data_IF_100743554138
#
_entry.id   IF_100743554138
#
_cell.length_a   1.000
_cell.length_b   1.000
_cell.length_c   1.000
_cell.angle_alpha   90.00
_cell.angle_beta   90.00
_cell.angle_gamma   90.00
#
_symmetry.space_group_name_H-M   'P 1'
#
loop_
_entity.id
_entity.type
_entity.pdbx_description
1 polymer ?
#
# COMPACT_ATOMS: atom_id res chain seq x y z
N UNK A 1 -1.09 31.01 -4.19
CA UNK A 1 -0.84 31.11 -5.40
C UNK A 1 -0.60 32.34 -6.24
N UNK A 2 0.29 33.35 -6.59
CA UNK A 2 0.09 34.44 -7.36
C UNK A 2 -0.18 33.72 -8.57
N UNK A 3 -0.78 33.56 -9.49
CA UNK A 3 -1.41 33.08 -10.92
C UNK A 3 -0.33 34.66 -11.72
N UNK A 4 0.62 34.36 -11.93
CA UNK A 4 0.94 35.09 -12.82
C UNK A 4 -0.02 35.66 -14.25
N UNK A 5 -0.49 36.71 -14.55
CA UNK A 5 -1.02 36.45 -15.38
C UNK A 5 -0.19 37.48 -16.57
N UNK A 6 -0.41 37.05 -17.69
CA UNK A 6 1.13 37.80 -18.65
C UNK A 6 -0.04 39.25 -18.74
N UNK A 7 1.13 40.06 -19.04
CA UNK A 7 0.84 41.29 -19.37
C UNK A 7 1.24 41.70 -21.10
N UNK A 8 0.26 42.35 -21.94
CA UNK A 8 0.21 42.11 -23.28
C UNK A 8 1.01 42.43 -24.42
N UNK A 9 1.11 42.41 -25.65
CA UNK A 9 1.59 41.90 -26.81
C UNK A 9 2.41 42.59 -26.68
N UNK A 10 3.87 41.60 -27.24
CA UNK A 10 5.06 41.73 -27.73
C UNK A 10 6.44 41.09 -26.61
N UNK A 11 5.91 40.05 -25.77
CA UNK A 11 6.94 38.83 -25.16
C UNK A 11 6.58 37.82 -25.40
N UNK A 12 7.57 36.75 -25.92
CA UNK A 12 7.36 35.46 -26.30
C UNK A 12 7.54 34.91 -24.76
N UNK A 13 6.25 34.46 -24.40
CA UNK A 13 5.73 33.06 -23.12
C UNK A 13 4.62 33.12 -23.44
N UNK A 14 4.52 31.47 -22.85
CA UNK A 14 4.12 30.07 -23.31
C UNK A 14 3.63 29.78 -21.49
N UNK A 15 2.32 29.58 -21.64
CA UNK A 15 1.55 28.47 -20.00
C UNK A 15 2.05 27.18 -20.25
N UNK A 16 3.49 26.47 -19.81
CA UNK A 16 3.44 25.18 -20.03
C UNK A 16 2.52 24.19 -18.85
N UNK A 17 2.62 23.01 -19.79
CA UNK A 17 2.04 21.99 -18.85
C UNK A 17 3.21 20.97 -18.46
N UNK A 18 2.91 19.80 -17.72
CA UNK A 18 4.17 18.64 -17.22
C UNK A 18 4.49 18.22 -18.73
N UNK A 19 5.71 18.00 -18.92
CA UNK A 19 6.39 17.45 -20.08
C UNK A 19 7.97 17.29 -19.68
N UNK A 20 8.53 17.35 -20.80
CA UNK A 20 10.39 17.45 -21.18
C UNK A 20 10.50 18.32 -22.52
N UNK A 21 11.92 19.56 -21.80
CA UNK A 21 12.32 20.30 -22.61
C UNK A 21 12.84 19.33 -23.81
N UNK A 22 12.82 19.72 -25.13
CA UNK A 22 12.97 18.91 -25.78
C UNK A 22 14.66 18.59 -26.31
N UNK A 23 15.68 20.24 -25.63
CA UNK A 23 16.77 20.14 -26.42
C UNK A 23 17.33 19.65 -25.34
N UNK A 24 17.04 19.61 -23.69
CA UNK A 24 18.04 19.26 -22.61
C UNK A 24 17.49 18.23 -21.71
N UNK A 25 15.82 17.68 -22.23
CA UNK A 25 15.15 16.82 -21.29
C UNK A 25 14.96 17.43 -19.73
N UNK A 26 15.21 18.92 -19.92
CA UNK A 26 14.54 18.99 -17.83
C UNK A 26 12.91 19.05 -18.23
N UNK A 27 12.19 19.33 -16.89
CA UNK A 27 11.13 19.44 -17.21
C UNK A 27 10.61 20.60 -17.10
N UNK A 28 9.84 21.10 -17.94
CA UNK A 28 8.59 22.04 -18.39
C UNK A 28 7.99 22.80 -17.45
N UNK A 29 7.84 22.15 -16.08
CA UNK A 29 7.04 22.45 -14.78
C UNK A 29 7.60 22.12 -14.13
N UNK A 30 8.05 23.37 -12.57
CA UNK A 30 8.98 22.69 -11.68
C UNK A 30 7.96 21.54 -11.32
N UNK A 31 9.26 20.91 -10.50
CA UNK A 31 8.89 19.45 -10.23
C UNK A 31 8.38 19.65 -8.72
N UNK A 32 8.52 20.30 -8.31
CA UNK A 32 8.07 20.81 -6.50
C UNK A 32 6.92 21.29 -6.76
N UNK A 33 6.91 22.37 -8.15
CA UNK A 33 5.83 23.58 -8.05
C UNK A 33 4.39 23.55 -8.95
N UNK A 34 3.95 24.03 -9.27
CA UNK A 34 2.16 23.78 -9.49
C UNK A 34 2.04 22.64 -10.60
N UNK A 35 0.57 22.99 -11.14
CA UNK A 35 0.75 21.72 -12.64
C UNK A 35 0.97 22.66 -13.74
N UNK A 36 1.41 23.75 -13.89
CA UNK A 36 1.89 24.54 -14.73
C UNK A 36 3.25 25.53 -14.55
N UNK A 37 4.08 26.36 -14.98
CA UNK A 37 4.37 26.90 -15.19
C UNK A 37 4.79 27.94 -16.50
N UNK A 38 5.51 29.22 -16.59
CA UNK A 38 5.75 30.25 -17.51
C UNK A 38 6.80 30.20 -18.16
N UNK A 39 6.68 29.61 -19.40
CA UNK A 39 8.11 29.68 -20.53
C UNK A 39 7.92 30.87 -20.75
N UNK A 40 9.53 31.76 -20.19
CA UNK A 40 9.45 33.10 -21.20
C UNK A 40 10.84 32.79 -22.01
N UNK A 41 11.17 33.43 -23.24
CA UNK A 41 12.01 33.44 -24.20
C UNK A 41 11.35 32.82 -25.52
N UNK A 42 12.04 32.47 -26.50
CA UNK A 42 12.14 31.50 -27.75
C UNK A 42 12.83 30.60 -27.76
N UNK A 43 12.74 29.65 -29.04
CA UNK A 43 12.96 28.17 -29.38
C UNK A 43 14.47 29.18 -30.65
N UNK A 44 13.36 30.12 -31.29
CA UNK A 44 14.19 30.12 -32.90
C UNK A 44 15.51 31.06 -32.79
N UNK A 45 15.79 31.69 -31.76
CA UNK A 45 16.91 32.66 -32.38
C UNK A 45 16.77 33.68 -33.02
N UNK A 46 15.10 34.23 -33.49
CA UNK A 46 15.02 35.12 -34.69
C UNK A 46 15.24 36.42 -34.09
N UNK A 47 16.76 36.94 -33.91
CA UNK A 47 16.88 38.37 -33.69
C UNK A 47 17.54 38.22 -32.52
N UNK A 48 17.69 39.46 -32.34
CA UNK A 48 18.34 40.22 -30.66
C UNK A 48 17.25 40.70 -29.87
N UNK A 49 16.08 39.86 -29.18
CA UNK A 49 15.00 40.22 -28.83
C UNK A 49 15.24 39.48 -27.41
N UNK A 50 14.89 40.08 -25.74
CA UNK A 50 14.63 39.94 -24.71
C UNK A 50 13.43 39.69 -24.48
N UNK A 51 12.87 38.73 -24.20
CA UNK A 51 11.73 38.21 -23.51
C UNK A 51 11.57 39.08 -22.34
N UNK A 52 10.42 39.79 -21.56
CA UNK A 52 10.44 40.11 -20.39
C UNK A 52 8.79 39.68 -19.82
N UNK A 53 9.08 39.55 -18.68
CA UNK A 53 7.06 38.98 -18.00
C UNK A 53 7.47 40.01 -16.60
N UNK A 54 6.61 40.84 -15.99
CA UNK A 54 6.35 41.69 -15.19
C UNK A 54 5.05 41.53 -14.23
N UNK A 55 5.48 41.33 -12.85
CA UNK A 55 4.08 41.06 -11.86
C UNK A 55 4.08 42.13 -10.83
N UNK A 56 3.20 42.54 -10.44
CA UNK A 56 2.94 43.82 -9.21
C UNK A 56 2.21 42.44 -8.53
N UNK A 57 2.36 42.95 -7.10
CA UNK A 57 1.92 42.25 -6.11
C UNK A 57 2.09 43.33 -4.93
N UNK A 58 1.11 43.03 -3.83
CA UNK A 58 0.92 43.96 -2.26
C UNK A 58 1.82 42.68 -1.37
N UNK A 59 2.77 43.49 -0.40
CA UNK A 59 3.47 42.28 0.29
C UNK A 59 2.77 42.74 1.37
N UNK A 60 2.55 41.07 1.93
CA UNK A 60 1.77 41.05 3.17
C UNK A 60 3.06 40.64 4.25
N UNK A 61 2.32 40.26 5.71
CA UNK A 61 2.93 39.77 6.73
C UNK A 61 3.52 38.32 5.87
N UNK A 62 1.93 37.48 5.27
CA UNK A 62 2.60 36.28 5.24
C UNK A 62 3.65 35.84 3.92
N UNK A 63 3.21 37.10 3.24
CA UNK A 63 4.02 37.18 1.79
C UNK A 63 5.64 37.55 1.78
N UNK A 64 6.09 37.77 3.18
CA UNK A 64 7.50 38.45 3.61
C UNK A 64 8.72 37.83 2.58
N UNK A 65 8.33 36.49 2.36
CA UNK A 65 9.45 35.84 1.31
C UNK A 65 8.58 35.72 0.07
N UNK A 66 9.59 36.60 -0.82
CA UNK A 66 8.89 36.01 -2.57
C UNK A 66 9.76 34.44 -3.18
N UNK A 67 9.54 33.84 -3.13
CA UNK A 67 9.91 32.25 -3.56
C UNK A 67 9.73 32.32 -5.03
N UNK A 68 10.56 31.79 -5.68
CA UNK A 68 10.55 31.37 -7.00
C UNK A 68 11.46 30.28 -7.60
N UNK A 69 11.20 29.09 -8.57
CA UNK A 69 11.61 28.35 -9.43
C UNK A 69 12.07 29.01 -10.66
N UNK A 70 12.96 28.38 -11.21
CA UNK A 70 13.28 28.74 -12.63
C UNK A 70 14.15 27.92 -13.33
N UNK A 71 14.19 27.34 -14.40
CA UNK A 71 15.40 26.56 -15.12
C UNK A 71 15.75 27.49 -16.38
N UNK A 72 16.71 27.03 -16.84
CA UNK A 72 17.27 28.20 -18.28
C UNK A 72 17.99 27.01 -19.60
N UNK A 73 17.64 27.65 -20.31
CA UNK A 73 18.62 27.28 -21.70
C UNK A 73 18.78 28.02 -22.68
N UNK A 74 20.11 28.22 -22.06
CA UNK A 74 20.80 29.30 -23.24
C UNK A 74 22.02 28.73 -24.24
N UNK A 75 21.80 29.15 -25.38
CA UNK A 75 22.56 29.09 -26.32
C UNK A 75 23.80 30.02 -26.71
N UNK A 76 24.75 29.78 -26.47
CA UNK A 76 26.45 30.05 -26.49
C UNK A 76 27.16 29.37 -26.99
N UNK A 77 27.04 29.36 -28.26
CA UNK A 77 28.37 28.65 -29.60
C UNK A 77 29.44 29.62 -29.53
N UNK A 78 30.58 29.47 -28.76
CA UNK A 78 31.91 29.62 -28.72
C UNK A 78 32.26 30.99 -29.38
N UNK A 79 32.38 31.89 -28.82
CA UNK A 79 33.17 33.92 -30.03
C UNK A 79 32.73 35.02 -29.08
N UNK A 80 31.52 34.85 -28.02
CA UNK A 80 30.82 36.11 -27.49
C UNK A 80 31.81 36.72 -26.44
N UNK A 81 31.57 37.95 -26.05
CA UNK A 81 32.49 38.67 -25.18
C UNK A 81 31.11 38.36 -23.73
N UNK A 82 31.50 38.72 -22.65
CA UNK A 82 30.29 39.07 -21.73
C UNK A 82 29.27 39.40 -21.71
N UNK A 83 29.07 40.88 -22.64
CA UNK A 83 28.17 41.53 -22.64
C UNK A 83 27.36 41.42 -23.94
N UNK A 84 27.22 40.29 -24.58
CA UNK A 84 26.82 39.28 -25.95
C UNK A 84 26.28 38.20 -25.76
N UNK A 85 26.53 37.63 -24.62
CA UNK A 85 26.19 36.13 -23.98
C UNK A 85 24.91 36.47 -23.45
N UNK A 86 23.49 35.32 -24.03
CA UNK A 86 22.17 35.22 -23.70
C UNK A 86 22.28 35.42 -21.94
N UNK A 87 21.34 35.79 -21.08
CA UNK A 87 21.04 36.17 -19.75
C UNK A 87 19.99 35.58 -19.16
N UNK A 88 19.92 35.45 -18.08
CA UNK A 88 18.56 35.80 -17.35
C UNK A 88 18.93 36.80 -16.21
N UNK A 89 17.99 37.03 -15.82
CA UNK A 89 17.71 38.39 -15.41
C UNK A 89 16.62 39.04 -14.50
N UNK A 90 16.54 39.01 -13.47
CA UNK A 90 15.15 39.27 -12.44
C UNK A 90 15.56 40.50 -11.41
N UNK A 91 14.66 41.56 -11.88
CA UNK A 91 15.04 42.89 -11.00
C UNK A 91 13.42 42.94 -10.07
N UNK A 92 13.83 43.74 -8.87
CA UNK A 92 12.66 44.04 -8.60
C UNK A 92 12.37 45.57 -7.84
N UNK A 93 11.30 45.95 -7.60
CA UNK A 93 11.29 47.35 -7.57
C UNK A 93 10.33 48.02 -6.90
N UNK A 94 10.66 48.52 -5.57
CA UNK A 94 9.65 48.93 -4.67
C UNK A 94 8.47 49.89 -5.23
N UNK A 95 7.38 50.41 -4.44
CA UNK A 95 6.06 51.11 -4.80
C UNK A 95 6.69 52.18 -5.40
N UNK A 96 7.68 52.63 -5.19
CA UNK A 96 7.87 53.82 -5.66
C UNK A 96 8.90 54.00 -7.00
N UNK A 97 9.60 52.65 -7.40
CA UNK A 97 10.00 51.81 -9.17
C UNK A 97 11.60 52.04 -8.38
N UNK A 98 12.48 52.50 -7.64
CA UNK A 98 13.49 52.08 -6.72
C UNK A 98 13.77 50.47 -6.89
N UNK A 99 15.20 50.44 -7.35
CA UNK A 99 15.51 49.24 -7.62
C UNK A 99 15.55 48.40 -5.78
N UNK A 100 15.27 47.19 -5.96
CA UNK A 100 15.48 46.39 -4.35
C UNK A 100 16.43 45.94 -4.55
N UNK A 101 17.62 46.11 -3.78
CA UNK A 101 19.24 44.66 -3.80
C UNK A 101 19.23 43.92 -3.44
N UNK A 102 17.68 43.03 -3.14
CA UNK A 102 17.55 41.66 -2.12
C UNK A 102 17.02 41.44 -3.86
N UNK A 103 16.41 41.68 -4.36
CA UNK A 103 15.26 41.21 -6.24
C UNK A 103 16.37 41.12 -7.12
N UNK A 104 18.01 41.85 -7.16
CA UNK A 104 18.64 42.05 -8.63
C UNK A 104 19.59 40.86 -8.09
N UNK A 105 19.14 40.09 -9.24
CA UNK A 105 20.05 38.54 -9.56
C UNK A 105 20.19 38.71 -11.43
N UNK A 106 21.10 38.37 -11.51
CA UNK A 106 21.42 37.96 -13.08
C UNK A 106 23.36 37.08 -13.32
N UNK A 107 22.45 36.38 -14.29
CA UNK A 107 23.50 35.06 -14.91
C UNK A 107 23.38 35.06 -16.26
N UNK A 108 24.44 35.04 -16.68
CA UNK A 108 25.13 35.10 -18.27
C UNK A 108 25.30 33.58 -18.27
N UNK A 109 25.09 33.23 -19.75
CA UNK A 109 25.61 31.86 -20.20
C UNK A 109 26.83 31.45 -20.25
N UNK A 110 27.21 30.23 -19.32
CA UNK A 110 28.57 29.61 -19.29
C UNK A 110 29.13 29.85 -17.83
N UNK A 111 29.71 29.36 -18.15
CA UNK A 111 30.95 28.75 -16.34
C UNK A 111 31.00 30.10 -15.62
N UNK A 112 31.29 29.78 -14.50
CA UNK A 112 31.37 30.96 -13.18
C UNK A 112 32.66 31.63 -13.73
N UNK A 113 33.36 31.07 -14.61
CA UNK A 113 34.89 32.09 -15.17
C UNK A 113 34.72 33.42 -16.12
N UNK A 114 33.40 33.21 -16.28
CA UNK A 114 32.84 34.23 -17.80
C UNK A 114 31.73 34.59 -17.43
N UNK A 115 31.25 34.36 -15.92
CA UNK A 115 30.15 35.64 -14.77
C UNK A 115 29.07 34.44 -14.87
N UNK A 116 29.15 33.53 -15.45
CA UNK A 116 27.66 32.35 -15.31
C UNK A 116 27.59 31.88 -14.05
N UNK A 117 26.56 30.99 -13.72
CA UNK A 117 26.19 30.22 -12.92
C UNK A 117 26.91 29.04 -12.36
N UNK A 118 27.32 28.44 -11.66
CA UNK A 118 28.24 27.17 -11.06
C UNK A 118 27.80 25.95 -11.84
N UNK A 119 26.17 25.71 -11.28
CA UNK A 119 25.37 24.80 -11.61
C UNK A 119 24.84 24.81 -13.04
N UNK A 120 25.57 25.60 -14.35
CA UNK A 120 25.17 25.34 -15.54
C UNK A 120 25.67 24.33 -16.59
N UNK A 121 25.01 23.19 -16.62
CA UNK A 121 25.53 21.76 -17.54
C UNK A 121 25.18 22.44 -18.93
N UNK A 122 26.76 21.78 -19.82
CA UNK A 122 26.70 21.86 -21.11
C UNK A 122 25.90 20.75 -21.75
N UNK A 123 25.19 21.78 -23.05
CA UNK A 123 25.00 20.73 -23.98
C UNK A 123 25.47 21.01 -25.21
N UNK A 124 24.78 20.32 -26.38
CA UNK A 124 25.31 20.73 -28.20
C UNK A 124 25.60 22.15 -28.55
N UNK A 125 24.74 22.83 -27.72
CA UNK A 125 25.14 24.65 -28.35
C UNK A 125 25.30 25.63 -27.45
N UNK A 126 24.98 25.02 -26.19
CA UNK A 126 25.26 26.06 -25.04
C UNK A 126 24.84 25.51 -23.79
N UNK A 127 24.40 26.28 -22.96
CA UNK A 127 24.24 25.80 -21.12
C UNK A 127 22.86 25.85 -20.94
N UNK A 128 22.61 24.90 -20.18
CA UNK A 128 21.30 24.28 -19.26
C UNK A 128 21.36 24.55 -17.77
N UNK A 129 20.47 25.10 -16.94
CA UNK A 129 20.12 25.16 -15.66
C UNK A 129 19.30 24.32 -15.11
N UNK A 130 19.09 23.03 -14.51
CA UNK A 130 18.04 22.30 -13.95
C UNK A 130 17.75 23.48 -13.48
N UNK A 131 16.25 23.08 -12.67
CA UNK A 131 15.41 23.76 -12.19
C UNK A 131 16.03 23.98 -10.68
N UNK A 132 16.02 25.03 -10.48
CA UNK A 132 16.36 25.35 -8.95
C UNK A 132 15.48 26.46 -8.41
N UNK A 133 15.47 26.68 -6.53
CA UNK A 133 14.41 27.33 -6.18
C UNK A 133 15.25 28.42 -5.48
N UNK A 134 14.96 29.83 -5.74
CA UNK A 134 15.27 30.86 -4.90
C UNK A 134 14.46 31.88 -4.25
N UNK A 135 15.02 32.65 -3.71
CA UNK A 135 13.54 33.67 -2.65
C UNK A 135 14.51 34.82 -2.30
N UNK A 136 13.65 36.23 -2.73
CA UNK A 136 13.77 36.98 -1.95
C UNK A 136 13.23 37.97 -0.85
N UNK A 137 13.95 38.20 0.51
CA UNK A 137 13.40 38.62 1.73
C UNK A 137 12.53 40.34 1.24
N UNK A 138 11.24 40.45 1.22
CA UNK A 138 10.53 41.67 0.93
C UNK A 138 9.86 41.86 2.50
N UNK A 139 10.52 41.67 3.99
CA UNK A 139 9.84 41.98 5.39
C UNK A 139 9.99 43.74 5.50
N UNK A 140 10.66 44.18 4.74
CA UNK A 140 10.55 45.36 4.81
C UNK A 140 10.02 46.82 3.84
N UNK A 141 9.14 45.92 3.04
CA UNK A 141 8.04 45.95 2.31
C UNK A 141 6.74 45.86 2.37
N UNK A 142 6.40 45.53 3.50
CA UNK A 142 5.05 44.59 4.59
C UNK A 142 4.34 46.10 3.83
N UNK A 143 2.93 46.13 2.98
CA UNK A 143 2.13 47.31 2.83
C UNK A 143 2.27 47.52 1.70
N UNK A 144 3.58 47.18 1.24
CA UNK A 144 3.77 48.19 -0.41
C UNK A 144 3.88 47.46 -1.48
N UNK A 145 3.63 47.70 -2.91
CA UNK A 145 3.01 47.03 -3.89
C UNK A 145 4.82 47.10 -4.50
N UNK A 146 5.34 45.75 -4.88
CA UNK A 146 6.53 45.14 -5.10
C UNK A 146 6.45 44.56 -6.83
N UNK A 147 7.06 45.07 -7.38
CA UNK A 147 7.29 44.75 -9.34
C UNK A 147 8.69 44.09 -9.12
N UNK A 148 8.23 42.62 -9.52
CA UNK A 148 8.79 42.28 -10.07
C UNK A 148 8.83 41.74 -11.40
N UNK A 149 10.42 41.56 -12.21
CA UNK A 149 10.40 41.85 -13.48
C UNK A 149 11.81 40.24 -13.55
N UNK A 150 11.13 39.31 -14.75
CA UNK A 150 11.99 38.65 -14.63
C UNK A 150 12.59 38.61 -16.64
N UNK A 151 13.61 38.41 -17.00
CA UNK A 151 14.01 38.81 -18.12
C UNK A 151 14.84 37.45 -18.83
N UNK A 152 14.89 37.59 -19.72
CA UNK A 152 15.52 36.39 -20.58
C UNK A 152 16.06 37.03 -21.64
N UNK A 153 17.52 37.24 -22.18
CA UNK A 153 17.50 37.90 -23.19
C UNK A 153 18.67 37.06 -24.11
N UNK A 154 18.37 37.13 -25.39
CA UNK A 154 18.86 36.34 -26.59
C UNK A 154 20.79 37.78 -27.00
N UNK A 155 21.12 36.69 -27.26
CA UNK A 155 22.82 37.46 -28.01
C UNK A 155 22.37 38.63 -28.58
N UNK A 156 23.04 39.75 -28.56
CA UNK A 156 23.41 40.87 -29.60
C UNK A 156 23.80 40.74 -30.65
N UNK A 157 24.57 39.33 -31.23
CA UNK A 157 25.50 38.97 -32.48
C UNK A 157 24.79 38.56 -33.64
N UNK A 158 24.16 37.50 -33.22
CA UNK A 158 23.39 36.64 -34.60
C UNK A 158 22.40 35.42 -34.29
N UNK A 159 21.63 35.72 -32.90
CA UNK A 159 20.22 35.16 -32.88
C UNK A 159 20.45 33.77 -32.31
N UNK A 160 20.70 33.89 -31.55
CA UNK A 160 21.18 32.49 -30.59
C UNK A 160 20.15 32.63 -29.51
N UNK A 161 19.04 31.56 -29.13
CA UNK A 161 17.98 31.78 -28.25
C UNK A 161 18.38 31.90 -27.08
N UNK A 162 17.79 32.21 -25.98
CA UNK A 162 17.25 32.40 -24.23
C UNK A 162 16.34 32.26 -24.08
N UNK A 163 15.64 31.05 -23.30
CA UNK A 163 14.51 30.67 -22.56
C UNK A 163 14.56 30.38 -21.61
N UNK A 164 13.63 29.85 -20.86
CA UNK A 164 13.64 29.25 -19.25
C UNK A 164 12.11 29.35 -18.85
N UNK A 165 11.92 28.42 -18.24
CA UNK A 165 10.76 27.77 -17.09
C UNK A 165 10.97 28.67 -15.89
N UNK A 166 9.85 29.50 -15.26
CA UNK A 166 9.79 30.46 -14.51
C UNK A 166 8.34 29.60 -13.20
N UNK A 167 8.21 29.10 -12.36
CA UNK A 167 7.51 29.16 -11.11
C UNK A 167 7.39 30.15 -10.17
N UNK A 168 6.48 30.69 -9.71
CA UNK A 168 6.45 31.47 -8.75
C UNK A 168 5.27 31.36 -7.79
N UNK A 169 6.14 31.43 -6.55
CA UNK A 169 4.87 31.12 -5.35
C UNK A 169 5.30 32.04 -3.90
N UNK A 170 4.35 32.54 -3.00
CA UNK A 170 4.45 33.10 -1.92
C UNK A 170 4.45 31.76 -0.68
N UNK A 171 5.03 31.11 -1.10
CA UNK A 171 5.18 30.10 0.53
C UNK A 171 6.44 30.75 1.39
N UNK A 172 5.91 30.68 2.64
CA UNK A 172 6.44 31.07 3.74
C UNK A 172 7.62 30.50 3.85
N UNK A 173 9.06 31.08 4.05
CA UNK A 173 9.90 29.96 4.09
C UNK A 173 10.68 29.63 5.68
N UNK A 174 10.12 28.61 5.94
CA UNK A 174 10.11 27.68 7.33
C UNK A 174 11.71 26.76 7.49
N UNK A 175 12.24 26.59 8.76
CA UNK A 175 12.76 25.43 9.25
C UNK A 175 11.95 24.44 8.84
N UNK A 176 12.22 23.38 8.59
CA UNK A 176 11.51 22.29 8.68
C UNK A 176 12.00 20.83 9.61
N UNK A 177 11.64 20.78 11.11
CA UNK A 177 11.75 20.20 11.74
C UNK A 177 11.43 18.33 12.02
N UNK A 178 11.99 17.69 12.31
CA UNK A 178 11.87 16.13 12.21
C UNK A 178 10.68 15.75 13.64
N UNK A 179 11.07 16.76 14.20
CA UNK A 179 9.83 16.85 15.59
C UNK A 179 10.68 18.00 16.63
N UNK A 180 9.53 18.62 17.60
CA UNK A 180 9.74 19.55 18.02
C UNK A 180 10.21 20.00 19.48
N UNK A 181 10.30 18.64 20.20
CA UNK A 181 10.94 18.05 21.15
C UNK A 181 12.02 17.01 21.11
N UNK A 182 13.27 17.23 21.95
CA UNK A 182 14.17 16.19 22.44
C UNK A 182 13.74 15.54 23.27
N UNK A 183 13.13 13.89 23.05
CA UNK A 183 12.54 13.14 24.10
C UNK A 183 13.78 11.84 24.03
N UNK A 184 14.37 11.98 25.41
CA UNK A 184 15.45 11.22 26.23
C UNK A 184 16.99 11.23 25.12
N UNK A 185 17.13 12.40 24.94
CA UNK A 185 18.14 12.71 23.87
C UNK A 185 18.23 12.14 22.46
N UNK A 186 17.64 11.57 22.02
CA UNK A 186 17.25 11.60 20.52
C UNK A 186 17.19 12.87 19.54
N UNK A 187 18.15 12.97 18.62
CA UNK A 187 18.79 14.23 17.98
C UNK A 187 17.46 14.50 17.10
N UNK A 188 17.31 15.50 16.76
CA UNK A 188 16.23 16.35 16.26
C UNK A 188 16.79 16.66 14.83
N UNK A 189 16.37 16.46 13.98
CA UNK A 189 16.93 17.19 12.44
C UNK A 189 16.31 18.22 12.34
N UNK A 190 17.18 19.53 11.86
CA UNK A 190 16.68 21.02 11.38
C UNK A 190 17.10 20.57 9.89
N UNK A 191 15.68 20.99 9.05
CA UNK A 191 16.13 21.22 7.34
C UNK A 191 15.69 22.82 7.05
N UNK A 192 16.80 23.44 6.75
CA UNK A 192 16.80 24.90 6.09
C UNK A 192 15.85 24.42 4.62
N UNK A 193 14.71 25.90 3.72
CA UNK A 193 14.81 25.74 3.03
C UNK A 193 16.04 25.68 2.04
N UNK A 194 15.46 24.80 0.71
CA UNK A 194 16.01 24.53 -0.14
C UNK A 194 16.35 25.47 -1.24
N UNK A 195 18.17 25.37 -2.06
CA UNK A 195 18.85 25.92 -3.27
C UNK A 195 18.76 27.44 -2.75
N UNK A 196 19.23 27.56 -1.50
CA UNK A 196 20.29 28.91 -1.11
C UNK A 196 21.89 28.62 -1.50
N UNK A 197 22.55 29.41 -1.91
CA UNK A 197 23.70 29.48 -1.81
C UNK A 197 24.76 29.17 -0.80
N UNK A 198 24.12 29.68 0.48
CA UNK A 198 25.02 28.74 1.67
C UNK A 198 24.02 29.37 2.47
N UNK A 199 24.35 28.42 3.77
CA UNK A 199 23.27 28.21 5.12
C UNK A 199 24.44 28.66 6.15
N UNK A 200 24.05 29.69 7.12
CA UNK A 200 24.85 29.22 8.53
C UNK A 200 24.42 29.25 9.68
N UNK A 201 24.13 28.23 10.13
CA UNK A 201 23.40 27.93 11.72
C UNK A 201 23.97 28.61 12.80
N UNK A 202 23.05 29.23 13.92
CA UNK A 202 23.40 29.39 15.04
C UNK A 202 22.91 28.43 16.47
N UNK A 203 22.63 28.03 17.51
CA UNK A 203 24.71 28.04 18.00
C UNK A 203 25.26 26.76 16.61
N UNK A 204 26.47 27.42 17.01
CA UNK A 204 27.58 25.96 16.01
C UNK A 204 28.22 26.12 14.98
N UNK A 205 27.79 27.05 13.80
CA UNK A 205 28.05 27.49 12.98
C UNK A 205 28.18 26.19 11.16
N UNK A 206 27.44 25.67 11.80
CA UNK A 206 27.36 24.97 10.19
C UNK A 206 26.61 25.17 9.33
N UNK A 207 27.33 24.83 7.89
CA UNK A 207 27.18 25.43 6.69
C UNK A 207 26.28 24.50 5.54
N UNK A 208 25.77 23.23 6.19
CA UNK A 208 24.83 22.49 5.66
C UNK A 208 23.55 22.95 5.54
N UNK A 209 22.91 22.67 4.32
CA UNK A 209 21.25 22.63 4.37
C UNK A 209 20.32 22.46 5.43
N UNK A 210 21.07 20.77 6.15
CA UNK A 210 20.43 20.20 7.69
C UNK A 210 21.55 20.15 8.57
N UNK A 211 20.95 20.37 9.98
CA UNK A 211 21.51 20.01 10.92
C UNK A 211 21.26 18.92 12.02
N UNK A 212 21.59 18.13 12.49
CA UNK A 212 21.05 17.22 13.55
C UNK A 212 21.27 17.95 15.23
N UNK A 213 20.57 17.92 16.01
CA UNK A 213 20.69 18.63 17.20
C UNK A 213 19.88 17.23 18.86
N UNK A 214 20.78 17.14 19.65
CA UNK A 214 20.27 16.33 20.72
C UNK A 214 20.37 17.38 21.52
N UNK A 215 20.41 18.78 21.82
CA UNK A 215 20.33 19.71 22.88
C UNK A 215 19.15 20.84 22.15
N UNK A 216 18.12 21.33 23.31
CA UNK A 216 17.17 21.66 23.50
C UNK A 216 17.67 23.28 23.57
N UNK A 217 17.09 24.38 22.58
CA UNK A 217 17.49 25.49 22.48
C UNK A 217 16.82 26.12 21.30
N UNK A 218 17.04 27.46 21.18
CA UNK A 218 16.70 27.88 20.07
C UNK A 218 17.60 28.42 19.12
N UNK A 219 17.17 27.46 17.90
CA UNK A 219 18.12 27.72 16.47
C UNK A 219 17.91 28.50 15.69
N UNK A 220 18.58 29.24 14.69
CA UNK A 220 18.71 30.34 13.81
C UNK A 220 19.38 29.77 12.69
N UNK A 221 19.14 30.01 11.16
CA UNK A 221 19.96 30.10 10.22
C UNK A 221 19.81 31.03 9.36
N UNK A 222 20.97 31.47 8.84
CA UNK A 222 20.86 32.57 8.18
C UNK A 222 21.21 31.84 6.84
N UNK A 223 20.39 32.41 5.85
CA UNK A 223 19.95 31.68 4.41
C UNK A 223 20.59 32.91 3.45
N UNK A 224 21.31 32.67 2.35
CA UNK A 224 21.47 33.65 1.48
C UNK A 224 21.42 32.94 -0.09
N UNK A 225 20.26 33.72 -0.52
CA UNK A 225 19.36 32.73 -1.33
C UNK A 225 20.23 32.66 -3.21
N UNK A 226 21.51 33.16 -3.13
CA UNK A 226 22.27 33.34 -4.36
C UNK A 226 23.16 34.29 -4.06
N UNK A 227 24.47 33.56 -4.96
CA UNK A 227 25.91 33.72 -4.52
C UNK A 227 25.86 35.54 -4.88
N UNK A 228 26.78 36.02 -4.26
CA UNK A 228 27.08 37.47 -3.89
C UNK A 228 25.71 38.26 -3.64
N UNK A 229 24.70 37.76 -2.97
CA UNK A 229 23.09 38.60 -2.78
C UNK A 229 24.01 39.33 -1.68
N UNK A 230 23.65 40.76 -1.67
CA UNK A 230 23.79 41.72 -0.55
C UNK A 230 22.37 41.42 0.49
N UNK A 231 21.65 40.51 0.23
CA UNK A 231 20.73 40.19 1.38
C UNK A 231 20.38 38.58 1.86
N UNK A 232 20.30 38.19 2.84
CA UNK A 232 19.94 37.06 3.56
C UNK A 232 18.86 37.12 4.16
N UNK A 233 18.28 35.88 4.48
CA UNK A 233 17.23 35.57 5.48
C UNK A 233 17.42 34.93 6.84
N UNK A 234 16.89 35.64 7.90
CA UNK A 234 17.40 34.72 9.32
C UNK A 234 15.99 33.65 9.70
N UNK A 235 16.03 33.26 9.45
CA UNK A 235 14.81 31.71 9.99
C UNK A 235 15.54 31.34 11.51
N UNK A 236 14.20 31.70 12.29
CA UNK A 236 14.56 31.41 13.86
C UNK A 236 13.17 30.02 14.19
N UNK A 237 13.55 28.73 15.13
CA UNK A 237 12.78 27.95 15.86
C UNK A 237 13.31 27.69 16.78
N UNK A 238 12.37 27.02 17.72
CA UNK A 238 13.04 26.54 19.42
C UNK A 238 12.64 25.27 19.69
N UNK A 239 13.46 24.12 19.78
CA UNK A 239 13.71 22.89 20.05
C UNK A 239 13.46 23.07 21.48
N UNK A 240 12.16 22.18 21.84
CA UNK A 240 12.13 22.21 23.62
C UNK A 240 12.84 20.50 23.84
N UNK A 241 13.27 20.39 25.23
CA UNK A 241 13.72 19.19 25.72
C UNK A 241 12.77 18.99 26.61
N UNK A 242 12.67 17.40 26.40
CA UNK A 242 11.65 16.61 27.94
C UNK A 242 12.58 16.42 28.74
N UNK A 243 12.11 16.12 29.82
CA UNK A 243 12.74 14.73 30.77
C UNK A 243 11.56 13.66 31.20
N UNK A 244 10.43 14.04 30.43
CA UNK A 244 9.26 12.90 30.33
C UNK A 244 9.08 12.36 29.32
N UNK A 245 9.40 11.12 28.93
CA UNK A 245 8.99 10.76 28.22
C UNK A 245 8.18 9.12 27.95
N UNK A 246 7.59 9.28 27.23
CA UNK A 246 6.61 7.42 27.38
C UNK A 246 7.15 6.61 26.97
N UNK A 247 7.27 5.38 27.42
CA UNK A 247 7.51 4.22 27.18
C UNK A 247 6.22 3.13 26.69
N UNK A 248 6.33 3.09 25.39
CA UNK A 248 4.94 1.84 24.58
C UNK A 248 5.13 0.51 25.40
N UNK A 249 4.60 -0.22 26.00
CA UNK A 249 4.13 -1.22 26.34
C UNK A 249 2.91 -2.13 26.39
N UNK A 250 2.81 -3.59 26.01
CA UNK A 250 1.39 -3.63 25.83
C UNK A 250 1.51 -5.59 25.88
N UNK A 251 0.76 -5.90 26.57
CA UNK A 251 0.38 -7.47 25.79
C UNK A 251 -1.36 -7.78 24.90
N UNK A 252 -0.68 -8.68 23.65
CA UNK A 252 -1.75 -9.18 22.76
C UNK A 252 -1.84 -10.04 22.96
N UNK A 253 -3.11 -10.87 22.99
CA UNK A 253 -3.29 -12.55 23.77
C UNK A 253 -4.66 -12.90 23.16
N UNK A 254 -4.72 -14.14 22.57
CA UNK A 254 -3.51 -14.80 21.59
C UNK A 254 -3.38 -13.78 20.37
N UNK A 255 -2.12 -14.29 19.87
CA UNK A 255 -1.53 -13.67 19.17
C UNK A 255 -1.14 -14.68 17.67
N UNK A 256 -1.82 -16.03 17.67
CA UNK A 256 -2.60 -16.43 16.62
C UNK A 256 -3.58 -16.97 16.08
N UNK A 257 -4.35 -17.08 15.31
CA UNK A 257 -5.76 -16.82 15.57
C UNK A 257 -6.41 -17.38 14.13
N UNK A 258 -7.59 -17.48 14.32
CA UNK A 258 -8.40 -17.65 12.58
C UNK A 258 -9.41 -16.70 12.33
N UNK A 259 -9.44 -16.35 11.23
CA UNK A 259 -10.71 -15.57 10.62
C UNK A 259 -11.55 -15.20 11.18
N UNK A 260 -12.06 -14.67 12.05
CA UNK A 260 -13.23 -14.25 13.06
C UNK A 260 -13.31 -14.33 14.02
N UNK A 261 -12.15 -14.89 14.19
CA UNK A 261 -11.36 -14.59 16.27
C UNK A 261 -11.04 -13.25 16.50
N UNK A 262 -10.44 -12.53 17.67
CA UNK A 262 -10.79 -11.56 18.29
C UNK A 262 -9.51 -11.60 19.02
N UNK A 263 -8.40 -10.48 19.12
CA UNK A 263 -7.20 -10.03 19.77
C UNK A 263 -7.63 -9.24 21.02
N UNK A 264 -7.28 -9.27 22.12
CA UNK A 264 -7.95 -8.76 23.42
C UNK A 264 -5.83 -8.34 23.69
N UNK A 265 -5.43 -7.01 24.11
CA UNK A 265 -4.69 -5.98 24.60
C UNK A 265 -4.75 -5.60 26.00
N UNK A 266 -3.94 -5.12 26.66
CA UNK A 266 -3.61 -4.29 27.68
C UNK A 266 -2.63 -3.68 27.70
N UNK A 267 -2.55 -2.47 28.21
CA UNK A 267 -1.64 -1.13 27.69
C UNK A 267 -0.94 -1.68 29.31
N UNK A 268 0.25 -1.67 29.20
CA UNK A 268 1.22 -1.48 30.38
C UNK A 268 2.28 -0.28 30.19
N UNK A 269 2.01 0.70 29.33
CA UNK A 269 3.12 1.79 28.96
C UNK A 269 3.22 2.77 30.23
N UNK A 270 4.17 3.07 30.31
CA UNK A 270 4.61 4.24 31.53
C UNK A 270 5.24 5.11 30.93
N UNK A 271 5.51 6.11 31.68
CA UNK A 271 6.62 7.84 31.47
C UNK A 271 7.20 7.37 32.31
N UNK A 272 8.65 7.68 32.06
CA UNK A 272 10.06 8.05 32.31
C UNK A 272 10.04 9.17 32.87
N UNK A 273 9.87 9.51 34.10
CA UNK A 273 9.71 10.85 34.47
C UNK A 273 8.68 11.27 35.83
N UNK A 274 7.88 12.29 35.56
CA UNK A 274 6.77 12.80 36.61
C UNK A 274 5.38 13.02 36.21
N UNK A 275 4.84 13.00 35.08
CA UNK A 275 3.78 12.90 33.94
C UNK A 275 3.34 11.54 33.71
N UNK A 276 2.55 12.14 32.97
CA UNK A 276 1.46 10.76 32.58
C UNK A 276 0.98 10.51 31.69
N UNK A 277 0.85 9.46 30.73
CA UNK A 277 0.50 9.65 29.25
C UNK A 277 -0.82 9.92 28.98
N UNK A 278 -0.30 10.82 28.27
CA UNK A 278 -1.53 12.22 27.32
C UNK A 278 -1.72 11.35 26.23
N UNK A 279 -1.89 10.28 25.63
CA UNK A 279 -2.63 9.76 24.34
C UNK A 279 -2.52 8.62 23.95
N UNK A 280 -3.34 8.02 23.81
CA UNK A 280 -2.86 6.38 22.99
C UNK A 280 -3.20 6.40 21.17
N UNK A 281 -2.69 5.60 20.33
CA UNK A 281 -3.39 5.06 19.20
C UNK A 281 -3.10 3.37 19.09
N UNK A 282 -3.94 2.67 18.99
CA UNK A 282 -3.99 1.33 18.50
C UNK A 282 -4.40 1.38 17.27
N UNK A 283 -3.42 0.72 16.25
CA UNK A 283 -3.75 0.25 14.85
C UNK A 283 -3.40 -1.17 14.58
N UNK A 284 -4.18 -1.84 14.91
CA UNK A 284 -4.47 -3.76 15.35
C UNK A 284 -4.50 -4.48 13.74
N UNK A 285 -4.68 -3.36 12.39
CA UNK A 285 -4.23 -3.87 11.08
C UNK A 285 -2.78 -3.52 10.90
N UNK A 286 -2.34 -2.53 11.12
CA UNK A 286 -0.97 -2.05 10.59
C UNK A 286 -1.33 -1.01 9.47
N UNK A 287 -2.22 -0.64 9.33
CA UNK A 287 -2.96 0.16 8.00
C UNK A 287 -1.90 1.85 8.03
N UNK A 288 -1.36 1.86 9.17
CA UNK A 288 -0.93 3.30 9.73
C UNK A 288 -2.15 4.17 9.65
N UNK A 289 -3.41 3.88 10.32
CA UNK A 289 -4.28 4.78 10.61
C UNK A 289 -5.17 3.93 12.47
N UNK A 290 -5.17 4.78 13.47
CA UNK A 290 -5.29 4.59 14.72
C UNK A 290 -6.97 3.79 14.62
N UNK A 291 -7.47 2.70 14.96
CA UNK A 291 -8.45 1.95 14.96
C UNK A 291 -8.87 2.15 16.90
N UNK A 292 -8.34 2.75 17.27
CA UNK A 292 -8.79 3.34 18.89
C UNK A 292 -7.71 3.90 19.35
N UNK A 293 -8.24 5.02 20.35
CA UNK A 293 -7.59 5.81 21.09
C UNK A 293 -7.73 6.26 22.53
N UNK A 294 -8.16 4.79 23.45
CA UNK A 294 -8.30 4.94 24.90
C UNK A 294 -7.38 4.01 25.29
N UNK A 295 -7.15 3.94 26.77
CA UNK A 295 -5.96 2.91 27.20
C UNK A 295 -6.19 1.78 27.14
N UNK A 296 -7.60 1.06 27.41
CA UNK A 296 -8.09 0.31 27.46
C UNK A 296 -9.13 -0.06 26.45
N UNK A 297 -8.95 -0.25 25.19
CA UNK A 297 -9.29 -0.71 23.83
C UNK A 297 -10.34 -2.19 23.89
N UNK A 298 -11.35 -2.08 23.04
CA UNK A 298 -12.12 -3.49 23.53
C UNK A 298 -11.34 -4.35 21.95
N UNK A 299 -11.61 -5.77 22.82
CA UNK A 299 -11.09 -6.88 21.40
C UNK A 299 -11.17 -6.22 19.62
N UNK A 300 -10.38 -6.72 19.15
CA UNK A 300 -9.98 -6.18 17.50
C UNK A 300 -10.81 -7.71 17.28
N UNK A 301 -11.30 -8.03 15.84
CA UNK A 301 -12.05 -8.97 15.13
C UNK A 301 -11.24 -8.69 14.09
N UNK A 302 -10.90 -9.88 13.53
CA UNK A 302 -10.01 -9.89 12.06
C UNK A 302 -10.51 -10.56 10.99
N UNK A 303 -11.20 -10.31 10.00
CA UNK A 303 -11.91 -10.63 9.28
C UNK A 303 -11.19 -11.08 8.06
N UNK A 304 -10.08 -11.06 7.72
CA UNK A 304 -9.49 -11.61 6.38
C UNK A 304 -7.75 -11.83 7.09
N UNK A 305 -7.54 -13.13 6.60
CA UNK A 305 -6.60 -14.02 6.87
C UNK A 305 -5.20 -12.91 6.50
N UNK A 306 -3.84 -13.38 6.59
CA UNK A 306 -2.86 -12.61 7.07
C UNK A 306 -2.17 -12.07 8.26
N UNK A 307 -0.65 -11.67 8.01
CA UNK A 307 0.30 -11.19 8.92
C UNK A 307 -0.49 -9.78 9.42
N UNK A 308 -0.27 -9.41 10.40
CA UNK A 308 -0.80 -8.20 10.84
C UNK A 308 0.43 -7.64 12.22
N UNK A 309 0.53 -6.40 11.70
CA UNK A 309 1.37 -5.61 12.68
C UNK A 309 0.85 -5.08 13.96
N UNK A 310 0.12 -5.34 14.32
CA UNK A 310 -0.51 -4.52 15.87
C UNK A 310 0.08 -3.49 16.62
N UNK A 311 0.35 -2.35 16.07
CA UNK A 311 0.88 -1.19 16.62
C UNK A 311 0.05 -0.33 18.07
N UNK A 312 0.66 0.36 19.05
CA UNK A 312 0.79 0.91 19.61
C UNK A 312 2.01 2.36 20.02
N UNK A 313 0.86 3.48 19.47
CA UNK A 313 1.93 4.88 19.66
C UNK A 313 1.71 5.46 21.04
N UNK A 314 2.26 5.76 21.72
CA UNK A 314 1.90 6.29 23.30
C UNK A 314 2.59 8.04 23.12
N UNK A 315 1.38 8.93 23.69
CA UNK A 315 2.07 10.12 23.98
C UNK A 315 2.51 10.90 24.74
N UNK A 316 3.58 11.49 25.43
CA UNK A 316 3.61 12.17 26.43
C UNK A 316 4.03 13.60 26.38
N UNK A 317 3.64 15.18 26.71
CA UNK A 317 4.51 16.07 26.23
C UNK A 317 5.28 16.58 24.76
N UNK A 318 4.67 16.12 23.77
CA UNK A 318 4.76 16.16 22.76
C UNK A 318 6.22 14.69 22.71
N UNK A 319 6.45 13.79 23.08
CA UNK A 319 7.33 12.41 22.72
C UNK A 319 6.27 11.58 22.98
N UNK A 320 6.64 10.95 21.72
CA UNK A 320 6.12 9.64 21.31
C UNK A 320 7.04 8.48 21.39
N UNK A 321 6.58 7.00 21.84
CA UNK A 321 7.04 5.77 22.05
C UNK A 321 6.11 4.84 21.16
N UNK A 322 6.96 4.23 20.43
CA UNK A 322 5.96 2.61 19.65
C UNK A 322 5.99 1.58 19.94
N UNK A 323 5.38 0.87 20.33
CA UNK A 323 5.73 -0.70 19.66
C UNK A 323 5.03 -1.70 18.93
N UNK A 324 5.24 -2.16 18.32
CA UNK A 324 4.89 -3.25 17.56
C UNK A 324 4.82 -4.99 18.01
N UNK A 325 3.67 -5.44 18.03
CA UNK A 325 3.33 -6.88 17.84
C UNK A 325 2.72 -7.67 16.73
N UNK A 326 3.66 -8.35 16.24
CA UNK A 326 3.26 -9.24 15.11
C UNK A 326 1.59 -10.43 15.72
N UNK A 327 0.29 -10.04 14.66
CA UNK A 327 -0.21 -10.82 14.88
C UNK A 327 -0.42 -11.34 13.18
N UNK A 328 -0.68 -13.18 13.87
CA UNK A 328 -0.80 -14.19 12.47
C UNK A 328 -2.58 -14.42 12.63
N UNK A 329 -3.37 -14.05 11.35
CA UNK A 329 -4.51 -14.67 11.66
C UNK A 329 -4.65 -15.77 10.05
N UNK A 330 -4.83 -17.01 10.54
CA UNK A 330 -5.03 -18.03 9.12
C UNK A 330 -6.40 -18.12 8.83
N UNK A 331 -6.39 -18.61 7.69
CA UNK A 331 -7.74 -19.21 7.17
C UNK A 331 -8.60 -20.21 7.48
N UNK A 332 -9.42 -20.49 7.54
CA UNK A 332 -10.26 -21.37 8.08
C UNK A 332 -10.22 -22.46 6.66
N UNK A 333 -10.20 -23.70 7.48
CA UNK A 333 -10.20 -24.54 6.23
C UNK A 333 -11.96 -24.74 5.84
N UNK A 334 -11.99 -26.03 4.55
CA UNK A 334 -13.64 -26.05 3.99
C UNK A 334 -13.34 -27.59 4.17
N UNK A 335 -14.36 -27.91 5.09
CA UNK A 335 -14.37 -29.24 5.49
C UNK A 335 -15.57 -29.76 3.89
N UNK A 336 -14.83 -31.24 3.63
CA UNK A 336 -15.38 -31.63 2.51
C UNK A 336 -14.98 -33.30 2.33
N UNK A 337 -16.02 -34.22 2.23
CA UNK A 337 -15.58 -35.85 1.87
C UNK A 337 -16.68 -36.39 0.99
N UNK A 338 -16.38 -37.56 0.16
CA UNK A 338 -16.21 -38.07 -0.65
C UNK A 338 -17.31 -39.64 -0.13
N UNK A 339 -17.81 -40.55 -0.78
CA UNK A 339 -18.10 -41.88 -0.47
C UNK A 339 -19.05 -42.93 -1.52
N UNK A 340 -18.86 -43.81 -1.14
CA UNK A 340 -19.16 -45.13 -2.48
C UNK A 340 -20.51 -45.42 -1.62
N UNK A 341 -21.61 -45.72 -2.53
CA UNK A 341 -23.10 -46.62 -2.13
C UNK A 341 -22.78 -47.73 -1.82
N UNK A 342 -23.10 -48.46 -1.18
CA UNK A 342 -23.20 -49.86 -0.15
C UNK A 342 -24.37 -50.51 0.20
N UNK A 343 -24.45 -51.49 0.40
CA UNK A 343 -25.40 -52.34 0.69
C UNK A 343 -25.70 -52.29 2.15
N UNK A 344 -26.04 -52.98 3.30
CA UNK A 344 -26.03 -52.75 4.57
C UNK A 344 -25.33 -54.45 4.67
N UNK A 345 -24.29 -53.87 6.09
CA UNK A 345 -23.08 -55.16 5.71
C UNK A 345 -21.83 -55.07 5.36
N UNK A 346 -21.92 -54.33 4.02
CA UNK A 346 -20.63 -53.97 3.51
C UNK A 346 -20.15 -52.63 4.34
N UNK A 347 -18.40 -52.52 3.89
CA UNK A 347 -18.38 -51.31 4.12
C UNK A 347 -18.19 -50.43 3.57
N UNK A 348 -18.84 -48.81 3.46
CA UNK A 348 -18.53 -47.40 3.37
C UNK A 348 -17.66 -47.42 3.38
N UNK A 349 -16.54 -46.65 2.04
CA UNK A 349 -15.41 -45.89 2.25
C UNK A 349 -15.46 -44.32 1.90
N UNK A 350 -15.45 -43.63 3.09
CA UNK A 350 -14.82 -42.42 2.95
C UNK A 350 -13.77 -41.59 2.57
N UNK A 351 -13.89 -40.72 1.62
CA UNK A 351 -12.60 -40.17 1.36
C UNK A 351 -13.02 -38.46 1.78
N UNK A 352 -11.55 -37.93 2.00
CA UNK A 352 -11.68 -36.43 2.68
C UNK A 352 -11.35 -35.84 1.50
N UNK A 353 -12.00 -34.90 1.19
CA UNK A 353 -11.66 -34.04 0.25
C UNK A 353 -11.84 -32.51 0.94
N UNK A 354 -11.53 -32.27 2.22
CA UNK A 354 -11.30 -31.25 2.61
C UNK A 354 -10.04 -30.11 2.48
N UNK A 355 -10.40 -28.41 2.42
CA UNK A 355 -9.59 -27.71 1.53
C UNK A 355 -8.89 -27.04 3.22
N UNK A 356 -7.25 -27.20 2.99
CA UNK A 356 -6.92 -26.35 4.10
C UNK A 356 -6.86 -25.21 4.23
N UNK A 357 -6.82 -24.66 3.02
CA UNK A 357 -7.55 -23.02 2.49
C UNK A 357 -5.97 -21.97 2.76
N UNK A 358 -4.50 -22.89 2.74
CA UNK A 358 -3.38 -22.53 2.67
C UNK A 358 -2.59 -22.93 4.01
N UNK A 359 -3.37 -23.76 4.97
CA UNK A 359 -3.17 -24.11 6.03
C UNK A 359 -2.35 -25.84 5.56
N UNK A 360 -2.34 -26.77 6.56
CA UNK A 360 -2.04 -28.18 6.95
C UNK A 360 -3.24 -28.43 7.83
N UNK A 361 -4.08 -29.43 7.17
CA UNK A 361 -4.99 -30.30 8.72
C UNK A 361 -4.05 -31.03 9.52
N UNK A 362 -4.46 -31.08 10.20
CA UNK A 362 -3.94 -32.18 11.02
C UNK A 362 -4.90 -32.96 11.75
N UNK A 363 -6.02 -32.87 11.93
CA UNK A 363 -6.72 -33.94 12.66
C UNK A 363 -8.05 -34.13 11.68
N UNK A 364 -8.46 -34.92 11.64
CA UNK A 364 -10.39 -35.52 10.97
C UNK A 364 -10.85 -36.52 12.13
N UNK A 365 -12.15 -35.58 12.28
CA UNK A 365 -12.98 -36.26 13.41
C UNK A 365 -14.05 -36.57 12.82
N UNK A 366 -14.72 -37.87 13.12
CA UNK A 366 -15.33 -38.94 12.02
C UNK A 366 -16.40 -39.00 13.15
N UNK A 367 -18.26 -38.53 12.57
CA UNK A 367 -19.11 -39.07 13.85
C UNK A 367 -19.76 -39.64 12.39
N UNK A 368 -20.47 -40.82 12.05
CA UNK A 368 -21.21 -41.51 11.05
C UNK A 368 -22.11 -41.64 11.60
N UNK A 369 -23.26 -41.14 12.50
CA UNK A 369 -23.74 -41.25 13.23
C UNK A 369 -24.98 -39.52 13.68
N UNK A 370 -23.77 -39.00 13.69
CA UNK A 370 -24.59 -37.34 13.90
C UNK A 370 -24.55 -36.88 15.01
N UNK A 371 -24.31 -38.15 16.28
CA UNK A 371 -24.67 -38.38 17.82
C UNK A 371 -23.76 -37.57 18.83
N UNK A 372 -22.65 -36.80 18.20
CA UNK A 372 -21.59 -36.37 18.95
C UNK A 372 -20.93 -37.36 19.09
N UNK A 373 -20.67 -38.06 19.10
CA UNK A 373 -19.32 -39.20 19.27
C UNK A 373 -18.56 -39.56 17.63
N UNK A 374 -17.15 -39.05 18.11
CA UNK A 374 -16.18 -39.01 17.35
C UNK A 374 -15.83 -40.84 17.26
N UNK A 375 -16.74 -41.53 16.14
CA UNK A 375 -16.08 -42.62 15.93
C UNK A 375 -14.39 -43.31 15.16
N UNK A 376 -13.98 -42.43 14.31
CA UNK A 376 -12.94 -42.34 13.88
C UNK A 376 -11.68 -41.11 13.41
N UNK A 377 -10.52 -41.56 13.98
CA UNK A 377 -9.73 -40.45 12.94
C UNK A 377 -9.06 -40.43 12.01
N UNK A 378 -9.40 -41.38 11.59
CA UNK A 378 -8.32 -41.72 10.06
C UNK A 378 -8.41 -41.17 9.44
N UNK A 379 -7.59 -39.92 8.21
CA UNK A 379 -8.03 -39.28 6.91
C UNK A 379 -9.25 -40.26 6.11
N UNK A 380 -8.87 -41.16 5.29
CA UNK A 380 -10.21 -41.66 4.55
C UNK A 380 -10.89 -42.61 5.49
N UNK A 381 -11.43 -43.26 6.20
CA UNK A 381 -11.53 -44.21 6.95
C UNK A 381 -12.82 -45.22 6.19
N UNK A 382 -13.16 -46.52 6.79
CA UNK A 382 -14.54 -46.96 6.17
C UNK A 382 -15.58 -47.37 7.58
N UNK A 383 -16.86 -47.38 7.36
CA UNK A 383 -17.48 -47.84 8.40
C UNK A 383 -18.64 -48.44 7.69
N UNK A 384 -19.10 -49.27 8.29
CA UNK A 384 -20.08 -50.78 8.04
C UNK A 384 -21.50 -50.34 8.83
N UNK A 385 -22.60 -49.53 8.27
CA UNK A 385 -23.84 -49.55 9.25
C UNK A 385 -24.31 -51.00 9.19
N UNK A 386 -25.31 -50.97 10.34
CA UNK A 386 -25.79 -52.52 11.02
C UNK A 386 -27.43 -52.48 10.19
N UNK A 387 -27.86 -51.68 9.75
CA UNK A 387 -29.24 -51.64 9.27
C UNK A 387 -29.21 -50.85 7.97
N UNK A 388 -30.08 -51.31 6.77
CA UNK A 388 -30.09 -50.25 5.68
C UNK A 388 -31.11 -49.07 5.99
N UNK A 389 -31.00 -47.43 5.60
CA UNK A 389 -31.66 -46.39 6.16
C UNK A 389 -30.58 -45.66 5.60
N UNK A 390 -31.12 -44.18 5.97
CA UNK A 390 -29.98 -42.74 5.86
C UNK A 390 -29.66 -42.38 7.34
N UNK A 391 -28.17 -42.13 6.89
CA UNK A 391 -27.77 -41.34 8.38
C UNK A 391 -26.81 -40.31 8.06
N UNK A 392 -26.94 -39.32 8.93
CA UNK A 392 -26.16 -38.11 8.62
C UNK A 392 -24.72 -38.38 9.32
N UNK A 393 -23.51 -37.89 8.42
CA UNK A 393 -22.34 -38.28 8.80
C UNK A 393 -21.75 -36.82 8.89
N UNK A 394 -20.94 -36.55 10.08
CA UNK A 394 -20.48 -35.29 9.91
C UNK A 394 -18.61 -35.94 10.00
N UNK A 395 -17.96 -34.75 9.52
CA UNK A 395 -16.65 -34.88 9.53
C UNK A 395 -16.31 -33.26 9.80
N UNK A 396 -15.09 -33.50 10.99
CA UNK A 396 -15.02 -31.91 11.76
C UNK A 396 -13.51 -32.37 11.11
N UNK A 397 -12.78 -31.56 10.70
CA UNK A 397 -11.21 -31.15 10.60
C UNK A 397 -10.82 -30.05 11.29
N UNK A 398 -9.43 -30.22 11.40
CA UNK A 398 -8.78 -29.47 12.25
C UNK A 398 -7.08 -28.93 11.71
N UNK A 399 -6.84 -27.70 11.82
CA UNK A 399 -5.36 -26.99 11.09
C UNK A 399 -4.50 -27.04 12.03
N UNK A 400 -3.23 -27.35 11.95
CA UNK A 400 -2.02 -27.31 12.85
C UNK A 400 -2.08 -25.97 13.39
N UNK A 401 -2.95 -25.30 13.17
CA UNK A 401 -2.54 -23.86 13.73
C UNK A 401 -3.77 -23.93 14.44
N UNK A 402 -5.02 -25.11 14.69
CA UNK A 402 -6.44 -25.03 15.47
C UNK A 402 -7.58 -24.19 15.23
N UNK A 403 -7.50 -23.85 13.36
CA UNK A 403 -8.41 -23.24 12.90
C UNK A 403 -9.38 -25.11 12.68
N UNK A 404 -11.13 -24.29 12.71
CA UNK A 404 -11.76 -25.88 12.52
C UNK A 404 -12.46 -25.18 11.38
N UNK A 405 -13.17 -26.93 10.90
CA UNK A 405 -14.92 -26.48 9.73
C UNK A 405 -15.55 -28.03 9.91
N UNK A 406 -16.36 -27.91 9.67
CA UNK A 406 -17.23 -29.00 9.52
C UNK A 406 -18.03 -28.93 8.68
N UNK A 407 -18.00 -30.38 8.32
CA UNK A 407 -19.64 -30.85 7.15
C UNK A 407 -20.19 -31.82 7.90
N UNK A 408 -21.48 -31.85 7.56
CA UNK A 408 -23.05 -33.10 7.53
C UNK A 408 -23.36 -33.49 6.27
N UNK A 409 -23.08 -35.09 5.82
CA UNK A 409 -23.76 -34.95 4.69
C UNK A 409 -24.42 -36.41 4.80
N UNK A 410 -25.70 -36.18 4.45
CA UNK A 410 -26.53 -37.22 4.38
C UNK A 410 -25.87 -38.51 3.43
N UNK A 411 -25.82 -39.83 4.42
CA UNK A 411 -25.51 -41.17 2.97
C UNK A 411 -26.78 -41.66 3.28
N UNK A 412 -26.85 -42.98 1.89
CA UNK A 412 -27.69 -43.71 2.05
C UNK A 412 -27.33 -45.54 2.21
N UNK A 413 -27.71 -46.29 2.97
CA UNK A 413 -27.32 -47.82 2.94
C UNK A 413 -28.27 -48.57 2.28
N UNK A 414 -28.02 -49.35 1.19
CA UNK A 414 -29.04 -50.25 0.91
C UNK A 414 -29.41 -51.36 1.08
N UNK A 415 -30.74 -51.76 1.00
CA UNK A 415 -31.47 -53.06 1.78
C UNK A 415 -30.54 -54.29 0.50
N UNK A 416 -30.81 -55.09 1.58
CA UNK A 416 -30.57 -56.68 0.80
C UNK A 416 -31.90 -57.49 -0.35
N UNK A 417 -31.74 -57.43 -1.02
CA UNK A 417 -32.90 -58.32 -1.84
C UNK A 417 -33.20 -59.63 -0.57
N UNK A 418 -34.11 -59.97 -0.67
CA UNK A 418 -34.80 -61.21 -0.12
C UNK A 418 -35.40 -62.28 -0.91
N UNK A 419 -34.22 -63.72 -1.52
CA UNK A 419 -34.61 -63.98 -2.24
C UNK A 419 -35.58 -65.12 -1.93
N UNK A 420 -36.78 -65.30 -3.62
CA UNK A 420 -38.05 -65.98 -3.00
C UNK A 420 -38.22 -66.38 -3.87
N UNK A 421 -39.43 -67.67 -3.87
CA UNK A 421 -39.55 -68.12 -5.49
C UNK A 421 -41.42 -69.43 -5.22
N UNK A 422 -41.40 -69.70 -6.01
CA UNK A 422 -42.51 -70.37 -6.25
C UNK A 422 -42.65 -71.72 -7.58
N UNK A 423 -42.48 -73.28 -7.20
CA UNK A 423 -42.55 -73.88 -8.68
C UNK A 423 -43.44 -74.82 -8.10
N UNK A 424 -44.18 -75.50 -8.71
CA UNK A 424 -45.40 -76.04 -9.22
C UNK A 424 -44.43 -77.94 -8.59
N UNK A 425 -45.00 -78.93 -8.05
CA UNK A 425 -44.55 -80.13 -8.20
C UNK A 425 -44.64 -80.56 -9.84
N UNK A 426 -43.85 -81.06 -10.85
CA UNK A 426 -43.92 -81.59 -12.02
C UNK A 426 -43.98 -83.08 -12.32
N UNK A 427 -44.37 -83.61 -13.25
CA UNK A 427 -43.96 -85.05 -14.02
C UNK A 427 -42.76 -85.22 -14.06
N UNK A 428 -41.65 -86.49 -14.33
CA UNK A 428 -40.89 -86.46 -15.21
C UNK A 428 -40.93 -86.47 -16.49
N UNK A 429 -40.11 -85.23 -16.93
CA UNK A 429 -40.30 -85.15 -18.37
C UNK A 429 -40.79 -83.54 -18.69
N UNK A 430 -41.44 -83.67 -17.22
CA UNK A 430 -42.22 -81.87 -17.56
C UNK A 430 -41.30 -81.02 -17.33
N UNK A 431 -41.74 -79.57 -17.72
CA UNK A 431 -40.81 -78.74 -17.56
C UNK A 431 -41.31 -78.23 -16.40
N UNK A 432 -40.33 -77.29 -15.13
CA UNK A 432 -40.65 -77.10 -14.40
C UNK A 432 -40.81 -75.06 -14.62
N UNK A 433 -41.51 -74.62 -14.04
CA UNK A 433 -41.78 -73.30 -14.27
C UNK A 433 -41.03 -72.46 -12.61
N UNK A 434 -40.36 -71.60 -12.69
CA UNK A 434 -40.12 -70.85 -11.61
C UNK A 434 -40.64 -69.41 -12.05
N UNK A 435 -41.43 -68.86 -10.86
CA UNK A 435 -41.65 -68.07 -10.64
C UNK A 435 -41.16 -66.56 -9.47
N UNK A 436 -40.00 -66.02 -9.84
CA UNK A 436 -39.76 -65.02 -8.73
C UNK A 436 -40.89 -64.10 -8.02
N UNK A 437 -40.85 -64.84 -6.64
CA UNK A 437 -41.37 -63.56 -5.94
C UNK A 437 -40.25 -62.89 -4.70
N UNK A 438 -38.96 -62.86 -5.34
CA UNK A 438 -38.25 -61.95 -4.44
C UNK A 438 -38.33 -60.82 -4.19
N UNK A 439 -38.39 -60.10 -2.72
CA UNK A 439 -38.51 -59.01 -2.80
C UNK A 439 -37.16 -58.36 -2.20
N UNK A 440 -37.28 -56.42 -2.63
CA UNK A 440 -36.22 -55.56 -1.57
C UNK A 440 -37.16 -54.13 -1.11
N UNK A 441 -36.44 -54.20 0.12
CA UNK A 441 -37.67 -52.77 0.56
C UNK A 441 -37.29 -51.45 -0.17
N UNK A 442 -36.79 -50.88 -0.31
CA UNK A 442 -36.09 -50.05 -1.34
C UNK A 442 -35.78 -50.59 -3.11
N UNK A 443 -35.58 -49.95 -4.23
CA UNK A 443 -34.67 -50.01 -5.16
C UNK A 443 -35.28 -51.16 -6.37
N UNK A 444 -34.84 -51.80 -7.42
CA UNK A 444 -34.95 -52.72 -7.80
C UNK A 444 -34.47 -53.96 -7.89
N UNK A 445 -34.29 -55.32 -8.12
CA UNK A 445 -33.70 -56.20 -8.34
C UNK A 445 -33.55 -56.51 -9.98
N UNK A 446 -32.09 -56.54 -10.47
CA UNK A 446 -31.90 -56.15 -11.67
C UNK A 446 -31.30 -58.27 -12.30
N UNK A 447 -30.87 -58.67 -11.05
CA UNK A 447 -29.97 -59.72 -11.77
C UNK A 447 -30.67 -60.91 -10.76
N UNK A 448 -30.30 -62.02 -11.01
CA UNK A 448 -31.00 -63.76 -10.58
C UNK A 448 -30.01 -64.22 -10.87
N UNK A 449 -29.50 -65.07 -9.95
CA UNK A 449 -28.96 -66.49 -10.03
C UNK A 449 -29.96 -67.25 -9.52
N UNK A 450 -30.00 -68.54 -10.61
CA UNK A 450 -30.61 -69.52 -10.04
C UNK A 450 -29.63 -70.79 -10.14
N UNK A 451 -29.44 -72.34 -9.04
CA UNK A 451 -29.13 -72.87 -9.07
C UNK A 451 -30.24 -74.21 -8.81
N UNK A 452 -30.40 -74.91 -10.03
CA UNK A 452 -31.83 -75.92 -10.07
C UNK A 452 -31.26 -77.24 -9.10
N UNK A 453 -29.66 -77.51 -8.24
CA UNK A 453 -29.67 -78.22 -7.92
C UNK A 453 -29.21 -79.77 -7.86
N UNK A 454 -29.63 -79.68 -9.89
CA UNK A 454 -28.73 -80.84 -10.18
C UNK A 454 -27.42 -80.56 -11.40
N UNK A 455 -26.95 -79.30 -11.10
CA UNK A 455 -25.56 -78.66 -11.46
C UNK A 455 -26.23 -77.60 -12.96
N UNK A 456 -27.39 -77.57 -13.08
CA UNK A 456 -27.27 -76.34 -14.20
C UNK A 456 -27.96 -75.15 -13.27
N UNK A 457 -28.22 -74.03 -14.41
CA UNK A 457 -28.30 -72.54 -13.97
C UNK A 457 -28.79 -72.01 -14.45
N UNK A 458 -29.23 -70.66 -13.94
CA UNK A 458 -30.00 -69.65 -14.87
C UNK A 458 -29.84 -67.95 -14.07
N UNK A 459 -29.84 -67.27 -14.97
CA UNK A 459 -29.54 -66.09 -14.74
C UNK A 459 -31.18 -65.14 -15.04
N UNK A 460 -32.06 -65.98 -15.48
CA UNK A 460 -33.22 -65.01 -16.11
C UNK A 460 -34.05 -65.11 -14.50
N UNK A 461 -34.84 -63.85 -14.88
CA UNK A 461 -35.98 -63.66 -13.47
C UNK A 461 -36.51 -64.84 -13.20
N UNK A 462 -37.58 -65.07 -14.58
CA UNK A 462 -38.51 -66.64 -14.38
C UNK A 462 -37.93 -67.60 -14.85
N UNK A 463 -37.04 -68.56 -14.73
CA UNK A 463 -36.39 -69.45 -15.54
C UNK A 463 -37.61 -70.38 -15.84
N UNK A 464 -37.18 -71.30 -16.91
CA UNK A 464 -37.56 -72.86 -16.82
C UNK A 464 -36.73 -73.86 -16.95
N UNK A 465 -36.85 -74.98 -15.99
CA UNK A 465 -35.92 -76.01 -16.43
C UNK A 465 -36.37 -77.52 -16.21
N UNK A 466 -35.56 -78.31 -16.68
CA UNK A 466 -36.34 -79.69 -17.32
C UNK A 466 -34.87 -80.81 -16.21
N UNK A 467 -35.88 -81.42 -15.39
CA UNK A 467 -34.82 -82.48 -14.77
C UNK A 467 -34.64 -83.81 -15.12
N UNK A 468 -33.87 -84.50 -15.62
CA UNK A 468 -33.49 -85.45 -15.98
C UNK A 468 -33.99 -86.19 -15.29
N UNK A 469 -33.94 -86.79 -14.01
CA UNK A 469 -34.31 -87.78 -13.18
C UNK A 469 -35.25 -87.08 -12.41
N UNK A 470 -36.14 -87.95 -12.13
CA UNK A 470 -37.38 -87.73 -11.06
C UNK A 470 -36.97 -88.18 -8.98
N UNK A 471 -36.31 -86.50 -8.90
CA UNK A 471 -35.84 -86.36 -7.20
C UNK A 471 -36.10 -85.00 -7.01
N UNK A 472 -36.23 -85.14 -5.78
CA UNK A 472 -36.26 -83.88 -4.26
C UNK A 472 -34.80 -83.19 -4.85
N UNK A 473 -34.95 -81.79 -5.51
CA UNK A 473 -33.94 -81.34 -6.04
C UNK A 473 -34.22 -79.82 -4.74
N UNK A 474 -32.64 -79.65 -4.50
CA UNK A 474 -32.49 -78.18 -3.83
C UNK A 474 -32.08 -76.86 -4.59
N UNK A 475 -33.08 -75.92 -4.74
CA UNK A 475 -32.58 -75.24 -5.84
C UNK A 475 -32.69 -73.67 -4.73
#
# INVERSE_FOLDING_TARGET
MINITPSGPGGHHNITTPGTDPLVGIPTTDPNGGGCSVMLGDFTGTGSKAASMRQTFLVSSQTTSFTYSYALVLEDPSGHTIGEKPFFKVNMYDQNNNPIACGQYEVISGPVSQGGDPDFLPYGAGFYLPWRTTFAPLNAYVGQNITIEFIIGDCSQTGHYGYGYIDANCAPLAIIESDTVICNGQPVTLTAPAGAASYLWSPGGETTQSITTATPGNYSVVVTPVSGSACSVTLTTTIYGSTDYPIANFTAAPTTICVGESVSVTDLSYVVGTTSITGWAWDFNGDGIADDTTQTPTAYTYSTSGAYNLQLVVWNNGCTDTLIVPITVNDMPTAGFSFNNVCYGSLMNFTDTSNANGGIISSWNWDFTNNGIVNNTTQNPAYGYPLSGSYDVELLVETSSGCTDSIVQTVYVNPLPVANFSAASVCLSETTIFIDSSTVTTGTITNWAWDFGDGDTSSLQQPTHLYATANTFNV
#
